data_IF_309336862213
#
_entry.id   IF_309336862213
#
_cell.length_a   1.000
_cell.length_b   1.000
_cell.length_c   1.000
_cell.angle_alpha   90.00
_cell.angle_beta   90.00
_cell.angle_gamma   90.00
#
_symmetry.space_group_name_H-M   'P 1'
#
loop_
_entity.id
_entity.type
_entity.pdbx_description
1 polymer ?
#
# COMPACT_ATOMS: atom_id res chain seq x y z
N UNK A 1 -9.55 -3.79 16.65
CA UNK A 1 -7.73 -3.87 17.01
C UNK A 1 -7.99 -3.99 18.33
N UNK A 2 -7.37 -4.72 19.16
CA UNK A 2 -7.36 -4.52 21.31
C UNK A 2 -5.88 -4.31 21.02
N UNK A 3 -6.12 -3.85 22.30
CA UNK A 3 -4.37 -4.09 23.13
C UNK A 3 -4.31 -5.57 23.61
N UNK A 4 -2.84 -5.72 23.70
CA UNK A 4 -2.21 -7.13 24.14
C UNK A 4 -2.43 -7.95 22.57
N UNK A 5 -2.50 -7.83 21.49
CA UNK A 5 -2.70 -8.51 20.21
C UNK A 5 -1.71 -8.30 19.86
N UNK A 6 -1.38 -9.78 19.06
CA UNK A 6 -0.05 -9.87 18.42
C UNK A 6 -0.52 -9.20 16.85
N UNK A 7 0.71 -8.33 16.24
CA UNK A 7 0.66 -8.26 14.97
C UNK A 7 1.42 -8.43 13.98
N UNK A 8 1.05 -8.20 12.73
CA UNK A 8 2.65 -7.64 11.81
C UNK A 8 2.88 -6.67 11.68
N UNK A 9 3.67 -6.15 10.91
CA UNK A 9 3.78 -4.94 10.18
C UNK A 9 5.10 -4.94 8.85
N UNK A 10 4.34 -5.18 8.08
CA UNK A 10 4.72 -5.60 6.89
C UNK A 10 4.78 -4.20 5.37
N UNK A 11 5.73 -4.28 4.92
CA UNK A 11 5.99 -3.65 3.99
C UNK A 11 7.06 -3.16 3.31
N UNK A 12 7.60 -3.11 1.85
CA UNK A 12 8.74 -2.47 1.30
C UNK A 12 9.93 -3.43 1.39
N UNK A 13 9.33 -4.95 1.17
CA UNK A 13 10.40 -5.95 2.05
C UNK A 13 10.58 -6.37 3.31
N UNK A 14 10.06 -5.95 4.37
CA UNK A 14 10.20 -5.86 5.67
C UNK A 14 9.15 -6.33 6.20
N UNK A 15 9.15 -6.94 7.08
CA UNK A 15 7.85 -8.01 7.82
C UNK A 15 8.62 -8.00 9.58
N UNK A 16 8.01 -7.22 10.37
CA UNK A 16 8.03 -7.20 11.69
C UNK A 16 7.08 -8.35 12.62
N UNK A 17 7.11 -8.62 13.05
CA UNK A 17 5.82 -9.34 14.44
C UNK A 17 6.16 -8.22 15.60
N UNK A 18 5.39 -7.73 16.43
CA UNK A 18 5.51 -7.06 17.54
C UNK A 18 3.49 -7.16 18.45
N UNK A 19 3.65 -6.90 19.29
CA UNK A 19 2.05 -7.06 19.99
C UNK A 19 1.78 -5.17 19.92
N UNK A 20 0.23 -5.20 20.20
CA UNK A 20 -0.04 -4.06 20.35
C UNK A 20 -0.15 -3.96 21.75
N UNK A 21 0.54 -2.41 22.54
CA UNK A 21 0.46 -2.40 24.00
C UNK A 21 -0.76 -1.18 24.38
N UNK A 22 -1.14 0.08 22.91
CA UNK A 22 -1.89 0.78 23.32
C UNK A 22 -3.05 1.14 22.14
N UNK A 23 -3.98 1.38 22.19
CA UNK A 23 -4.78 2.29 20.89
C UNK A 23 -5.06 3.55 21.63
N UNK A 24 -5.17 4.37 20.82
CA UNK A 24 -5.62 5.77 21.03
C UNK A 24 -5.66 6.56 20.20
N UNK A 25 -7.28 7.28 20.25
CA UNK A 25 -7.80 8.51 19.27
C UNK A 25 -8.02 9.44 19.53
N UNK A 26 -7.76 10.51 19.43
CA UNK A 26 -7.81 11.57 19.81
C UNK A 26 -7.28 12.11 21.31
N UNK A 27 -6.31 11.89 22.00
CA UNK A 27 -5.87 11.85 23.12
C UNK A 27 -6.67 11.39 24.03
N UNK A 28 -7.34 10.14 23.69
CA UNK A 28 -8.29 9.24 24.72
C UNK A 28 -7.70 7.70 24.02
N UNK A 29 -7.40 6.83 25.07
CA UNK A 29 -7.31 5.33 25.59
C UNK A 29 -8.58 4.90 25.14
N UNK A 30 -7.99 3.89 23.37
CA UNK A 30 -9.38 3.41 23.45
C UNK A 30 -9.08 1.52 24.07
N UNK A 31 -10.17 0.85 25.09
CA UNK A 31 -10.35 -0.57 24.89
C UNK A 31 -10.07 -1.32 23.73
N UNK A 32 -10.60 -0.99 22.73
CA UNK A 32 -10.93 -1.67 20.63
C UNK A 32 -11.00 -0.55 19.98
N UNK A 33 -10.27 -0.66 18.95
CA UNK A 33 -11.05 -0.21 17.79
C UNK A 33 -11.63 -0.45 16.58
N UNK A 34 -12.25 -0.89 15.90
CA UNK A 34 -12.83 -1.06 15.07
C UNK A 34 -12.61 -0.46 13.48
N UNK A 35 -13.37 -1.37 12.49
CA UNK A 35 -13.07 -0.89 11.24
C UNK A 35 -13.56 0.65 10.82
N UNK A 36 -12.49 1.64 10.47
CA UNK A 36 -12.86 2.81 10.35
C UNK A 36 -12.62 3.88 11.19
N UNK A 37 -11.86 3.25 12.34
CA UNK A 37 -11.60 4.71 12.81
C UNK A 37 -10.21 4.92 12.46
N UNK A 38 -10.19 5.72 12.90
CA UNK A 38 -8.62 6.78 12.56
C UNK A 38 -8.35 6.95 14.39
N UNK A 39 -6.95 6.09 14.29
CA UNK A 39 -6.27 5.59 15.68
C UNK A 39 -4.88 5.57 15.52
N UNK A 40 -4.16 6.01 16.30
CA UNK A 40 -2.69 5.56 16.68
C UNK A 40 -2.66 4.48 17.60
N UNK A 41 -1.35 3.07 17.11
CA UNK A 41 -1.44 2.11 17.60
C UNK A 41 -0.11 2.21 18.30
N UNK A 42 0.38 2.15 20.15
CA UNK A 42 1.88 2.11 20.22
C UNK A 42 1.53 0.12 19.69
N UNK A 43 2.93 0.19 19.56
CA UNK A 43 3.67 -1.47 18.89
C UNK A 43 5.26 -1.34 19.88
N UNK A 44 4.71 -2.52 20.45
CA UNK A 44 6.33 -2.78 21.61
C UNK A 44 7.26 -2.92 20.51
N UNK A 45 8.51 -2.33 21.12
CA UNK A 45 9.84 -2.54 20.47
C UNK A 45 9.79 -2.30 18.97
N UNK A 46 9.46 -1.49 18.33
CA UNK A 46 9.49 -0.85 16.92
C UNK A 46 9.86 0.26 16.74
N UNK A 47 11.17 0.75 16.26
CA UNK A 47 11.56 2.09 16.80
C UNK A 47 11.04 2.73 15.15
N UNK A 48 10.69 4.28 15.05
CA UNK A 48 10.45 5.21 14.30
C UNK A 48 11.03 4.71 12.88
N UNK A 49 12.16 4.75 12.66
CA UNK A 49 12.98 4.80 11.67
C UNK A 49 13.04 3.02 10.99
N UNK A 50 12.45 2.49 11.79
CA UNK A 50 12.47 0.99 11.21
C UNK A 50 10.57 1.08 10.36
N UNK A 51 9.70 2.35 10.30
CA UNK A 51 8.23 2.26 9.82
C UNK A 51 8.81 3.20 8.65
N UNK A 52 7.98 3.17 7.64
CA UNK A 52 7.41 3.74 7.05
C UNK A 52 6.10 4.11 6.29
N UNK A 53 5.95 5.55 5.86
CA UNK A 53 4.61 5.55 5.52
C UNK A 53 4.24 4.46 4.27
N UNK A 54 3.05 3.65 4.31
CA UNK A 54 2.58 2.85 3.22
C UNK A 54 3.16 1.32 3.70
N UNK A 55 3.46 1.43 5.24
CA UNK A 55 3.58 -0.17 5.72
C UNK A 55 1.81 -0.36 6.40
N UNK A 56 1.62 -1.45 6.67
CA UNK A 56 0.49 -2.04 6.94
C UNK A 56 1.03 -2.88 7.96
N UNK A 57 -0.22 -2.75 8.99
CA UNK A 57 -0.23 -3.82 10.18
C UNK A 57 -1.26 -4.52 10.35
N UNK A 58 -1.34 -6.00 10.21
CA UNK A 58 -2.19 -6.76 10.13
C UNK A 58 -2.39 -7.75 11.19
N UNK A 59 -3.27 -9.25 11.19
CA UNK A 59 -2.89 -10.28 12.01
C UNK A 59 -1.86 -10.89 11.37
N UNK A 60 -0.86 -11.37 12.17
CA UNK A 60 -0.02 -12.21 11.65
C UNK A 60 -0.04 -13.23 10.63
N UNK A 61 0.55 -13.29 9.75
CA UNK A 61 0.30 -14.56 8.26
C UNK A 61 -1.13 -14.14 7.57
N UNK A 62 -1.61 -13.12 8.14
CA UNK A 62 -2.93 -12.73 7.03
C UNK A 62 -2.23 -11.97 5.76
N UNK A 63 -1.50 -10.83 5.56
CA UNK A 63 -0.90 -9.87 4.67
C UNK A 63 0.25 -10.88 4.04
N UNK A 64 0.41 -10.99 2.93
CA UNK A 64 1.87 -11.58 2.09
C UNK A 64 2.46 -9.70 1.27
N UNK A 65 3.18 -9.41 0.94
CA UNK A 65 4.11 -8.55 0.13
C UNK A 65 3.91 -9.38 -1.23
N UNK A 66 3.98 -8.40 -2.20
CA UNK A 66 3.75 -9.21 -3.77
C UNK A 66 4.50 -7.91 -4.48
N UNK A 67 5.47 -8.46 -5.13
CA UNK A 67 6.07 -7.57 -6.20
C UNK A 67 5.49 -7.46 -7.34
N UNK A 68 4.71 -8.32 -7.68
CA UNK A 68 4.23 -8.46 -9.20
C UNK A 68 2.56 -8.74 -9.38
N UNK A 69 1.68 -8.17 -9.94
CA UNK A 69 0.53 -8.05 -9.58
C UNK A 69 0.11 -7.47 -11.51
N UNK A 70 -1.21 -8.55 -11.89
CA UNK A 70 -1.78 -8.46 -12.97
C UNK A 70 -3.21 -7.26 -12.59
N UNK A 71 -3.69 -6.62 -13.13
CA UNK A 71 -4.64 -5.52 -12.87
C UNK A 71 -4.75 -4.94 -14.28
N UNK A 72 -5.90 -4.41 -14.55
CA UNK A 72 -6.80 -4.10 -15.64
C UNK A 72 -6.57 -2.54 -15.27
N UNK A 73 -6.11 -1.61 -16.48
CA UNK A 73 -5.84 -0.20 -16.28
C UNK A 73 -6.16 0.38 -17.42
N UNK A 74 -7.17 1.75 -17.12
CA UNK A 74 -7.35 2.88 -18.04
C UNK A 74 -6.48 3.76 -18.16
N UNK A 75 -6.01 3.94 -19.25
CA UNK A 75 -5.00 4.93 -19.78
C UNK A 75 -5.59 6.35 -20.08
N UNK A 76 -5.84 7.69 -18.90
CA UNK A 76 -6.34 8.77 -19.20
C UNK A 76 -5.86 9.51 -20.65
N UNK A 77 -6.76 9.93 -21.15
CA UNK A 77 -6.83 10.81 -22.87
C UNK A 77 -5.54 12.29 -22.08
N UNK A 78 -5.33 12.98 -23.46
CA UNK A 78 -4.83 14.10 -23.15
C UNK A 78 -5.95 15.03 -22.60
N UNK A 79 -6.97 15.45 -22.85
CA UNK A 79 -7.75 15.97 -22.20
C UNK A 79 -8.69 15.77 -21.44
N UNK A 80 -8.12 14.39 -20.30
CA UNK A 80 -8.55 14.22 -19.43
C UNK A 80 -7.24 14.14 -18.00
N UNK A 81 -6.20 15.05 -19.16
CA UNK A 81 -5.01 15.39 -18.62
C UNK A 81 -3.91 14.50 -18.54
N UNK A 82 -4.22 13.28 -18.96
CA UNK A 82 -3.31 12.24 -19.68
C UNK A 82 -1.90 12.50 -20.00
N UNK A 83 -1.22 11.03 -20.63
CA UNK A 83 -0.23 11.18 -21.51
C UNK A 83 -0.85 11.76 -22.97
N UNK A 84 -0.10 12.41 -23.61
CA UNK A 84 0.45 12.82 -25.37
C UNK A 84 0.51 11.40 -25.64
N UNK A 85 1.21 10.65 -25.31
CA UNK A 85 2.62 9.52 -25.81
C UNK A 85 2.70 9.10 -25.34
N UNK A 86 2.38 7.42 -26.81
CA UNK A 86 2.18 5.87 -26.48
C UNK A 86 2.94 5.69 -24.86
N UNK A 87 2.81 4.26 -24.05
CA UNK A 87 3.20 3.48 -23.10
C UNK A 87 3.84 2.24 -23.75
N UNK A 88 4.97 2.14 -23.56
CA UNK A 88 5.04 0.95 -24.29
C UNK A 88 5.95 -0.10 -22.60
N UNK A 89 5.98 -1.07 -23.26
CA UNK A 89 6.44 -2.66 -22.09
C UNK A 89 7.66 -1.87 -21.36
N UNK A 90 7.78 -1.72 -20.54
CA UNK A 90 9.11 -1.75 -19.18
C UNK A 90 9.50 -0.87 -19.13
N UNK A 91 8.23 0.53 -19.46
CA UNK A 91 8.42 1.92 -19.32
C UNK A 91 7.85 2.01 -17.95
N UNK A 92 8.95 2.53 -16.79
CA UNK A 92 8.66 2.58 -15.65
C UNK A 92 7.33 4.66 -15.13
N UNK A 93 7.14 3.91 -13.81
CA UNK A 93 6.37 4.38 -13.30
C UNK A 93 6.05 4.63 -12.17
N UNK A 94 5.15 5.86 -11.25
CA UNK A 94 4.84 5.78 -9.76
C UNK A 94 3.39 4.76 -9.76
N UNK A 95 3.36 3.75 -8.87
CA UNK A 95 1.69 3.17 -8.89
C UNK A 95 1.52 3.40 -7.10
N UNK A 96 0.42 4.66 -7.21
CA UNK A 96 -0.45 4.98 -6.03
C UNK A 96 -1.16 3.71 -5.50
N UNK A 97 -0.93 3.56 -3.79
CA UNK A 97 -2.21 2.72 -3.78
C UNK A 97 -2.77 2.70 -1.85
N UNK A 98 -3.71 3.25 -2.03
CA UNK A 98 -3.96 3.97 -0.14
C UNK A 98 -2.97 4.84 0.54
N UNK A 99 -2.08 4.15 1.08
CA UNK A 99 -1.01 5.20 1.69
C UNK A 99 0.28 5.01 1.38
N UNK A 100 0.43 3.84 0.42
CA UNK A 100 1.88 3.51 -0.30
C UNK A 100 1.90 4.15 -1.67
N UNK A 101 3.54 4.16 -1.91
CA UNK A 101 3.26 4.58 -3.66
C UNK A 101 5.23 3.24 -3.80
N UNK A 102 5.18 3.10 -4.79
CA UNK A 102 6.25 2.33 -5.44
C UNK A 102 6.38 2.42 -6.55
N UNK A 103 8.00 2.69 -7.39
CA UNK A 103 7.85 2.96 -8.99
C UNK A 103 7.46 1.16 -9.23
N UNK A 104 7.22 1.25 -10.29
CA UNK A 104 6.62 -0.04 -10.95
C UNK A 104 6.86 0.25 -12.92
N UNK A 105 7.11 -0.92 -13.15
CA UNK A 105 7.16 -1.62 -14.83
C UNK A 105 5.87 -2.01 -15.07
N UNK A 106 5.16 -1.72 -16.63
CA UNK A 106 4.21 -1.93 -16.97
C UNK A 106 4.68 -2.77 -18.20
N UNK A 107 4.17 -4.20 -17.66
CA UNK A 107 4.18 -5.12 -18.69
C UNK A 107 2.85 -5.73 -19.51
N UNK A 108 2.62 -5.37 -20.66
CA UNK A 108 1.25 -5.24 -21.24
C UNK A 108 1.59 -6.78 -21.95
N UNK A 109 0.39 -7.76 -22.21
CA UNK A 109 -0.03 -9.21 -22.68
C UNK A 109 0.16 -8.63 -23.89
N UNK A 110 0.29 -9.39 -24.88
CA UNK A 110 0.06 -9.06 -26.37
C UNK A 110 0.21 -7.90 -27.32
N UNK A 111 0.78 -6.58 -26.38
CA UNK A 111 0.78 -5.63 -26.91
C UNK A 111 2.26 -4.89 -27.04
N UNK A 112 2.33 -4.24 -28.01
CA UNK A 112 3.81 -3.30 -27.80
C UNK A 112 3.79 -2.21 -26.85
N UNK A 113 2.69 -1.09 -27.52
CA UNK A 113 2.25 0.17 -26.60
C UNK A 113 0.86 -0.02 -26.33
N UNK A 114 0.50 0.72 -25.47
CA UNK A 114 -0.96 0.80 -24.91
C UNK A 114 -1.06 2.83 -25.35
N UNK A 115 -2.00 2.93 -26.14
CA UNK A 115 -2.25 4.28 -26.23
C UNK A 115 -3.40 5.17 -25.27
N UNK A 116 -3.17 6.45 -25.05
CA UNK A 116 -4.24 7.11 -24.16
C UNK A 116 -5.64 7.17 -24.60
N UNK A 117 -6.49 6.56 -23.93
CA UNK A 117 -7.83 6.54 -23.81
C UNK A 117 -8.17 4.96 -23.86
N UNK A 118 -7.12 3.98 -24.12
CA UNK A 118 -7.37 2.94 -24.23
C UNK A 118 -7.13 2.05 -22.80
N UNK A 119 -8.29 0.85 -22.87
CA UNK A 119 -8.04 -0.01 -21.53
C UNK A 119 -7.25 -1.02 -21.87
N UNK A 120 -6.48 -1.24 -21.21
CA UNK A 120 -5.54 -2.53 -21.10
C UNK A 120 -4.98 -3.89 -19.86
#
# INVERSE_FOLDING_TARGET
LKKGTDCEITGYGKTFKTTVTGVEMYHKTLTEAQAGDQLGALVRGVKREEIKRGMVISKPGTIKAHDNIEAAIYILTKDEGGRAKPIGNYMQFHMYSLTWDCPVQIIVPDKDMIMPGEDA
#
